data_IF_009144933744
#
_entry.id   IF_009144933744
#
_cell.length_a   1.000
_cell.length_b   1.000
_cell.length_c   1.000
_cell.angle_alpha   90.00
_cell.angle_beta   90.00
_cell.angle_gamma   90.00
#
_symmetry.space_group_name_H-M   'P 1'
#
loop_
_entity.id
_entity.type
_entity.pdbx_description
1 polymer ?
#
# COMPACT_ATOMS: atom_id res chain seq x y z
N UNK A 1 -9.38 3.63 7.22
CA UNK A 1 -9.56 4.60 5.90
C UNK A 1 -10.68 4.20 5.02
N UNK A 2 -11.31 5.11 4.92
CA UNK A 2 -13.19 4.76 3.77
C UNK A 2 -11.99 4.22 2.46
N UNK A 3 -12.98 2.51 2.15
CA UNK A 3 -12.72 2.27 0.88
C UNK A 3 -12.62 3.49 -0.52
N UNK A 4 -13.49 4.43 -0.32
CA UNK A 4 -13.20 5.26 -1.40
C UNK A 4 -12.28 5.47 -1.76
N UNK A 5 -11.56 6.74 -0.11
CA UNK A 5 -10.06 6.91 -0.93
C UNK A 5 -8.92 5.90 -1.58
N UNK A 6 -9.06 4.57 -1.09
CA UNK A 6 -8.40 3.76 -1.99
C UNK A 6 -8.32 3.71 -3.76
N UNK A 7 -9.86 3.77 -3.92
CA UNK A 7 -10.25 3.26 -5.12
C UNK A 7 -9.62 4.90 -5.88
N UNK A 8 -10.15 6.28 -5.44
CA UNK A 8 -9.57 7.36 -5.76
C UNK A 8 -8.15 7.48 -5.79
N UNK A 9 -7.44 6.70 -4.33
CA UNK A 9 -5.73 7.22 -5.15
C UNK A 9 -5.89 5.92 -6.24
N UNK A 10 -6.15 4.76 -6.26
CA UNK A 10 -5.91 3.61 -7.21
C UNK A 10 -6.08 4.23 -8.67
N UNK A 11 -7.03 5.18 -8.97
CA UNK A 11 -7.75 5.55 -9.95
C UNK A 11 -6.50 6.83 -10.57
N UNK A 12 -5.86 7.67 -9.39
CA UNK A 12 -4.98 8.39 -9.54
C UNK A 12 -3.78 7.71 -10.30
N UNK A 13 -3.53 7.00 -9.30
CA UNK A 13 -2.36 6.35 -9.79
C UNK A 13 -2.03 5.42 -11.74
N UNK A 14 -3.43 4.49 -11.61
CA UNK A 14 -3.02 4.25 -13.46
C UNK A 14 -3.55 5.36 -14.00
N UNK A 15 -3.66 6.20 -14.22
CA UNK A 15 -4.27 7.33 -15.09
C UNK A 15 -3.03 8.46 -15.20
N UNK A 16 -2.32 8.43 -14.40
CA UNK A 16 -0.43 8.89 -14.03
C UNK A 16 0.33 8.20 -15.23
N UNK A 17 1.21 9.39 -15.43
CA UNK A 17 2.22 9.01 -16.07
C UNK A 17 3.55 9.33 -14.65
N UNK A 18 5.03 8.33 -15.18
CA UNK A 18 6.12 8.70 -14.07
C UNK A 18 6.44 9.78 -13.99
N UNK A 19 5.95 10.63 -14.37
CA UNK A 19 6.51 12.17 -14.32
C UNK A 19 5.43 12.80 -13.46
N UNK A 20 4.45 12.46 -13.70
CA UNK A 20 3.22 12.85 -12.92
C UNK A 20 3.05 12.63 -11.33
N UNK A 21 3.64 11.25 -11.29
CA UNK A 21 3.88 10.23 -9.70
C UNK A 21 4.88 11.02 -9.24
N UNK A 22 5.93 11.19 -9.61
CA UNK A 22 7.10 11.60 -9.15
C UNK A 22 6.57 12.96 -8.26
N UNK A 23 5.69 13.76 -8.48
CA UNK A 23 5.32 14.88 -8.12
C UNK A 23 4.41 14.93 -7.29
N UNK A 24 3.39 13.70 -6.85
CA UNK A 24 2.87 13.28 -5.94
C UNK A 24 3.51 13.85 -4.50
N UNK A 25 2.53 14.58 -3.56
CA UNK A 25 3.26 15.01 -1.94
C UNK A 25 3.39 13.08 -1.07
N UNK A 26 4.58 13.27 -0.97
CA UNK A 26 4.96 11.85 0.33
C UNK A 26 5.25 10.37 -1.06
N UNK A 27 4.94 10.56 -1.95
CA UNK A 27 5.86 9.69 -3.32
C UNK A 27 7.03 9.49 -2.79
N UNK A 28 7.83 8.53 -2.36
CA UNK A 28 9.04 7.90 -2.62
C UNK A 28 9.85 7.57 -3.89
N UNK A 29 10.67 8.31 -3.97
CA UNK A 29 11.58 8.43 -5.47
C UNK A 29 11.62 6.82 -6.14
N UNK A 30 12.11 5.70 -5.19
CA UNK A 30 12.29 4.96 -5.35
C UNK A 30 10.75 3.93 -5.81
N UNK A 31 10.00 4.59 -5.48
CA UNK A 31 8.41 3.33 -5.59
C UNK A 31 7.77 3.91 -6.75
N UNK A 32 7.93 5.49 -7.47
CA UNK A 32 7.66 5.84 -8.14
C UNK A 32 6.67 4.84 -9.56
N UNK A 33 7.43 3.80 -9.77
CA UNK A 33 7.03 2.73 -11.17
C UNK A 33 6.75 1.73 -10.49
N UNK A 34 7.36 1.49 -9.07
CA UNK A 34 6.47 0.16 -8.62
C UNK A 34 4.97 0.36 -8.03
N UNK A 35 4.31 1.67 -7.70
CA UNK A 35 3.19 1.86 -6.73
C UNK A 35 2.41 2.04 -7.94
N UNK A 36 1.73 1.74 -9.11
CA UNK A 36 0.94 1.09 -10.12
C UNK A 36 0.34 -0.22 -9.94
N UNK A 37 1.95 -1.00 -10.24
CA UNK A 37 1.24 -2.84 -10.16
C UNK A 37 1.27 -3.02 -8.51
N UNK A 38 1.36 -2.24 -7.40
CA UNK A 38 0.84 -2.74 -6.15
C UNK A 38 -0.22 -1.87 -5.87
N UNK A 39 -0.73 -0.64 -6.80
CA UNK A 39 -2.16 -0.01 -6.64
C UNK A 39 -3.06 -1.15 -7.08
N UNK A 40 -2.63 -1.88 -8.30
CA UNK A 40 -3.49 -3.04 -8.94
C UNK A 40 -3.83 -3.89 -8.11
N UNK A 41 -2.83 -4.68 -7.34
CA UNK A 41 -3.07 -5.59 -6.27
C UNK A 41 -3.70 -5.78 -5.24
N UNK A 42 -3.17 -4.58 -4.48
CA UNK A 42 -4.25 -4.00 -3.87
C UNK A 42 -5.94 -3.38 -4.23
N UNK A 43 -6.21 -3.11 -5.31
CA UNK A 43 -7.46 -3.10 -5.48
C UNK A 43 -8.17 -4.34 -6.43
N UNK A 44 -7.37 -5.33 -6.67
CA UNK A 44 -7.90 -6.95 -6.65
C UNK A 44 -8.13 -7.52 -5.39
N UNK A 45 -7.65 -7.75 -4.15
CA UNK A 45 -7.31 -8.10 -2.75
C UNK A 45 -8.99 -7.19 -2.38
N UNK A 46 -8.76 -6.27 -2.63
CA UNK A 46 -9.96 -5.18 -2.08
C UNK A 46 -11.78 -5.73 -3.16
N UNK A 47 -11.49 -5.94 -3.95
CA UNK A 47 -12.70 -6.47 -4.20
C UNK A 47 -12.74 -8.14 -4.14
N UNK A 48 -11.90 -8.69 -3.96
CA UNK A 48 -12.77 -9.81 -3.66
C UNK A 48 -12.89 -10.17 -1.99
N UNK A 49 -12.00 -9.78 -1.15
CA UNK A 49 -12.34 -9.46 0.11
C UNK A 49 -13.37 -8.46 0.56
N UNK A 50 -13.67 -7.71 0.30
CA UNK A 50 -14.97 -6.81 0.52
C UNK A 50 -14.47 -6.28 1.86
N UNK A 51 -13.75 -5.49 2.54
CA UNK A 51 -14.31 -5.35 4.16
C UNK A 51 -14.82 -4.23 3.87
N UNK A 52 -15.46 -4.51 5.28
CA UNK A 52 -16.22 -3.00 5.64
C UNK A 52 -15.29 -1.86 5.97
N UNK A 53 -14.26 -2.36 6.40
CA UNK A 53 -12.78 -0.94 6.09
C UNK A 53 -11.63 -1.75 6.17
N UNK A 54 -10.21 -0.67 6.09
CA UNK A 54 -9.54 -0.89 6.02
C UNK A 54 -8.87 0.37 6.74
N UNK A 55 -7.75 -0.46 7.97
CA UNK A 55 -6.62 0.11 8.70
C UNK A 55 -5.44 0.24 7.98
N UNK A 56 -4.23 1.08 8.00
CA UNK A 56 -3.13 1.01 7.93
C UNK A 56 -2.31 1.15 9.01
N UNK A 57 -1.32 0.04 9.03
CA UNK A 57 -0.30 0.36 10.28
C UNK A 57 1.09 -0.36 9.97
N UNK A 58 1.94 0.85 10.78
CA UNK A 58 3.35 0.68 9.87
C UNK A 58 3.99 -0.14 10.43
N UNK A 59 3.29 -1.40 11.65
CA UNK A 59 4.08 -2.46 11.77
C UNK A 59 3.96 -3.28 10.81
N UNK A 60 4.51 -4.53 10.36
CA UNK A 60 4.55 -5.61 9.50
C UNK A 60 5.93 -6.65 9.92
N UNK A 61 6.25 -7.36 8.75
CA UNK A 61 7.09 -8.19 8.88
C UNK A 61 8.52 -8.05 10.35
N UNK A 62 9.31 -7.15 9.91
CA UNK A 62 10.14 -6.95 10.40
C UNK A 62 9.89 -6.74 12.16
N UNK A 63 9.05 -6.07 12.70
CA UNK A 63 8.55 -5.66 13.81
C UNK A 63 8.00 -7.38 14.38
N UNK A 64 7.48 -8.34 13.80
CA UNK A 64 7.22 -9.39 13.95
C UNK A 64 8.45 -10.65 14.17
N UNK A 65 9.33 -10.17 13.54
CA UNK A 65 10.94 -10.94 13.43
C UNK A 65 10.89 -10.64 14.90
N UNK A 66 11.38 -9.05 15.13
CA UNK A 66 11.63 -8.49 16.49
C UNK A 66 11.43 -9.40 17.59
N UNK A 67 10.05 -9.34 17.67
CA UNK A 67 9.06 -9.59 18.49
C UNK A 67 9.60 -11.59 19.13
N UNK A 68 9.64 -12.35 17.62
CA UNK A 68 10.01 -13.29 18.27
C UNK A 68 11.47 -13.43 18.33
N UNK A 69 12.30 -12.58 18.09
CA UNK A 69 14.16 -12.85 18.36
C UNK A 69 13.74 -12.87 20.33
N UNK A 70 13.10 -11.35 20.46
CA UNK A 70 13.32 -10.70 21.92
C UNK A 70 12.40 -12.30 22.94
N UNK A 71 11.49 -12.92 22.64
CA UNK A 71 10.94 -13.90 22.99
C UNK A 71 11.58 -15.30 22.97
N UNK A 72 12.77 -15.28 22.19
CA UNK A 72 13.29 -16.81 21.85
C UNK A 72 12.42 -17.51 21.33
N UNK A 73 11.72 -17.36 20.04
CA UNK A 73 10.83 -18.08 19.58
C UNK A 73 11.51 -18.08 18.30
N UNK A 74 12.54 -18.53 17.84
CA UNK A 74 13.12 -18.58 16.59
C UNK A 74 13.90 -20.12 16.56
#
# INVERSE_FOLDING_TARGET
>A
MRSEALIETHNLLITSNTDERRIIPGMDPDRVDNIVPASIIVQWVLKWVKPMEVWQCSFSLKEGAILQIINSVL
#
